data_IF_526261605104
#
_entry.id   IF_526261605104
#
_cell.length_a   1.000
_cell.length_b   1.000
_cell.length_c   1.000
_cell.angle_alpha   90.00
_cell.angle_beta   90.00
_cell.angle_gamma   90.00
#
_symmetry.space_group_name_H-M   'P 1'
#
loop_
_entity.id
_entity.type
_entity.pdbx_description
1 polymer ?
#
# COMPACT_ATOMS: atom_id res chain seq x y z
N UNK A 1 -21.42 -17.49 20.01
CA UNK A 1 -20.31 -16.69 19.74
C UNK A 1 -20.15 -15.09 20.23
N UNK A 2 -19.10 -14.94 21.21
CA UNK A 2 -19.50 -13.77 22.17
C UNK A 2 -18.48 -12.67 20.87
N UNK A 3 -19.77 -11.98 20.52
CA UNK A 3 -19.03 -11.05 19.75
C UNK A 3 -18.31 -9.75 20.70
N UNK A 4 -16.95 -10.09 20.92
CA UNK A 4 -16.58 -9.41 21.69
C UNK A 4 -15.77 -8.54 21.12
N UNK A 5 -15.61 -8.11 19.91
CA UNK A 5 -14.68 -7.21 19.13
C UNK A 5 -15.97 -5.61 19.10
N UNK A 6 -17.16 -6.18 18.26
CA UNK A 6 -17.98 -4.71 18.11
C UNK A 6 -18.53 -3.91 18.77
N UNK A 7 -18.08 -4.15 20.50
CA UNK A 7 -18.86 -3.49 21.78
C UNK A 7 -18.35 -1.71 21.67
N UNK A 8 -16.91 -2.00 21.62
CA UNK A 8 -15.67 -1.38 22.21
C UNK A 8 -15.61 -0.12 20.88
N UNK A 9 -15.20 -0.84 19.38
CA UNK A 9 -15.13 0.04 18.23
C UNK A 9 -15.96 1.00 18.00
N UNK A 10 -17.26 0.30 18.10
CA UNK A 10 -18.44 1.14 16.96
C UNK A 10 -19.43 1.86 18.21
N UNK A 11 -20.07 3.53 18.10
CA UNK A 11 -20.97 3.83 18.11
C UNK A 11 -22.22 2.86 18.48
N UNK A 12 -22.90 2.88 19.46
CA UNK A 12 -23.99 1.93 19.12
C UNK A 12 -25.06 2.02 18.06
N UNK A 13 -24.98 3.34 17.35
CA UNK A 13 -25.77 3.69 16.35
C UNK A 13 -25.39 3.36 14.65
N UNK A 14 -23.92 2.69 15.02
CA UNK A 14 -23.07 1.97 13.66
C UNK A 14 -23.53 0.34 13.95
N UNK A 15 -24.24 0.01 12.55
CA UNK A 15 -24.87 -1.43 12.21
C UNK A 15 -23.70 -2.27 12.21
N UNK A 16 -22.63 -1.86 11.50
CA UNK A 16 -21.35 -2.88 11.61
C UNK A 16 -20.56 -1.88 11.51
N UNK A 17 -18.92 -2.43 11.31
CA UNK A 17 -17.71 -1.65 11.01
C UNK A 17 -16.97 -1.62 9.53
N UNK A 18 -17.78 -1.92 8.52
CA UNK A 18 -17.67 -1.64 7.21
C UNK A 18 -17.74 -0.45 6.82
N UNK A 19 -18.18 0.49 7.13
CA UNK A 19 -18.11 1.97 7.19
C UNK A 19 -16.93 2.64 7.23
N UNK A 20 -16.97 2.71 8.49
CA UNK A 20 -15.62 3.33 8.82
C UNK A 20 -14.47 2.68 7.90
N UNK A 21 -13.88 1.31 7.83
CA UNK A 21 -13.26 0.84 7.60
C UNK A 21 -12.55 0.70 5.84
N UNK A 22 -13.91 0.88 5.52
CA UNK A 22 -13.59 0.89 3.49
C UNK A 22 -12.97 2.47 3.73
N UNK A 23 -12.30 3.34 4.41
CA UNK A 23 -11.82 4.70 4.07
C UNK A 23 -10.66 4.43 4.04
N UNK A 24 -9.81 3.70 4.73
CA UNK A 24 -8.65 3.25 4.95
C UNK A 24 -7.89 2.75 3.81
N UNK A 25 -8.40 1.75 2.78
CA UNK A 25 -8.05 1.41 2.03
C UNK A 25 -7.70 1.90 0.62
N UNK A 26 -8.64 3.05 0.94
CA UNK A 26 -9.12 3.91 -0.31
C UNK A 26 -8.10 5.38 -0.38
N UNK A 27 -8.14 5.74 1.60
CA UNK A 27 -6.84 6.99 1.37
C UNK A 27 -5.64 6.11 0.83
N UNK A 28 -5.49 4.74 1.56
CA UNK A 28 -3.70 3.87 1.08
C UNK A 28 -3.65 4.10 -0.23
N UNK A 29 -4.83 3.29 -1.36
CA UNK A 29 -4.70 3.33 -2.31
C UNK A 29 -3.97 4.61 -3.13
N UNK A 30 -5.18 5.58 -2.66
CA UNK A 30 -5.15 7.23 -3.57
C UNK A 30 -3.74 7.28 -3.18
N UNK A 31 -3.12 7.50 -1.99
CA UNK A 31 -2.19 8.05 -1.01
C UNK A 31 -0.54 7.31 -2.50
N UNK A 32 -0.67 6.02 -2.56
CA UNK A 32 -0.05 5.13 -3.19
C UNK A 32 0.48 5.72 -5.24
N UNK A 33 -0.78 5.95 -5.12
CA UNK A 33 -0.88 6.29 -6.75
C UNK A 33 -0.56 7.82 -6.70
N UNK A 34 -0.53 8.69 -5.61
CA UNK A 34 -0.02 10.08 -5.64
C UNK A 34 1.49 10.02 -5.37
N UNK A 35 2.24 9.08 -4.38
CA UNK A 35 3.58 9.09 -4.39
C UNK A 35 4.49 7.93 -5.76
N UNK A 36 3.60 7.71 -6.47
CA UNK A 36 4.23 7.20 -8.25
C UNK A 36 3.85 8.63 -9.11
N UNK A 37 3.13 9.09 -8.92
CA UNK A 37 2.62 10.26 -9.87
C UNK A 37 4.00 11.58 -9.50
N UNK A 38 4.26 11.68 -8.21
CA UNK A 38 5.44 12.34 -7.33
C UNK A 38 6.99 12.06 -7.85
N UNK A 39 6.77 10.70 -7.54
CA UNK A 39 8.71 10.20 -7.74
C UNK A 39 8.54 10.47 -9.64
N UNK A 40 7.71 10.09 -10.14
CA UNK A 40 7.79 10.40 -11.40
C UNK A 40 7.84 11.50 -12.16
N UNK A 41 7.88 12.79 -11.16
CA UNK A 41 7.72 14.10 -11.59
C UNK A 41 8.68 14.98 -10.76
N UNK A 42 9.40 14.26 -10.13
CA UNK A 42 10.19 14.85 -9.22
C UNK A 42 11.76 14.35 -9.58
N UNK A 43 11.03 12.98 -9.98
CA UNK A 43 12.80 12.00 -10.77
C UNK A 43 13.31 11.51 -9.51
N UNK A 44 12.87 11.23 -8.56
CA UNK A 44 13.34 10.43 -7.18
C UNK A 44 12.92 8.92 -7.02
N UNK A 45 12.98 8.70 -8.27
CA UNK A 45 12.19 7.26 -8.01
C UNK A 45 12.63 5.98 -6.86
N UNK A 46 13.57 5.63 -6.78
CA UNK A 46 13.77 5.13 -5.42
C UNK A 46 13.25 5.47 -4.14
N UNK A 47 13.08 6.68 -3.58
CA UNK A 47 12.55 6.68 -2.34
C UNK A 47 10.97 6.32 -2.69
N UNK A 48 10.23 7.18 -3.53
CA UNK A 48 9.09 6.94 -3.99
C UNK A 48 8.25 5.54 -3.70
N UNK A 49 9.15 5.01 -5.39
CA UNK A 49 8.99 3.53 -5.36
C UNK A 49 8.55 2.54 -4.32
N UNK A 50 9.68 2.68 -3.09
CA UNK A 50 9.57 1.62 -2.00
C UNK A 50 8.17 2.40 -1.13
N UNK A 51 7.91 3.82 -0.89
CA UNK A 51 7.13 4.09 0.24
C UNK A 51 5.48 3.80 -0.77
N UNK A 52 5.41 4.29 -2.08
CA UNK A 52 4.32 3.40 -2.60
C UNK A 52 3.88 2.57 -2.93
N UNK A 53 4.53 1.44 -3.26
CA UNK A 53 4.77 -0.12 -2.82
C UNK A 53 4.27 -0.23 -1.26
N UNK A 54 4.92 0.58 -0.50
CA UNK A 54 4.08 -0.44 0.96
C UNK A 54 2.71 0.60 1.19
N UNK A 55 2.21 1.42 0.80
CA UNK A 55 1.16 1.65 0.63
C UNK A 55 0.21 1.00 -0.51
N UNK A 56 0.55 0.11 -1.14
CA UNK A 56 -0.21 -0.24 -2.15
C UNK A 56 -0.15 -1.97 -1.65
N UNK A 57 0.73 -2.76 -1.00
CA UNK A 57 0.65 -3.43 0.14
C UNK A 57 -0.69 -3.53 1.28
N UNK A 58 -0.53 -2.39 1.89
CA UNK A 58 -1.16 -2.20 3.17
C UNK A 58 -2.32 -2.67 2.63
N UNK A 59 -2.15 -0.69 1.75
CA UNK A 59 -4.03 -0.70 1.23
C UNK A 59 -4.84 -1.85 0.45
N UNK A 60 -4.14 -2.96 0.09
CA UNK A 60 -4.54 -3.96 -0.92
C UNK A 60 -5.16 -5.19 0.26
N UNK A 61 -4.17 -5.54 1.36
CA UNK A 61 -4.68 -6.20 2.81
C UNK A 61 -6.28 -5.80 3.19
N UNK A 62 -5.85 -4.30 3.28
CA UNK A 62 -6.83 -3.86 4.17
C UNK A 62 -8.62 -3.57 3.46
N UNK A 63 -8.31 -3.69 1.89
CA UNK A 63 -9.35 -3.61 1.03
C UNK A 63 -9.77 -4.76 1.00
N UNK A 64 -8.56 -6.16 1.31
CA UNK A 64 -9.10 -7.84 1.56
C UNK A 64 -10.09 -7.62 2.74
N UNK A 65 -9.84 -7.03 3.71
CA UNK A 65 -10.41 -7.26 5.33
C UNK A 65 -11.68 -6.38 4.58
N UNK A 66 -12.25 -5.52 4.70
CA UNK A 66 -12.71 -4.34 3.69
C UNK A 66 -14.11 -5.58 3.21
N UNK A 67 -13.94 -5.98 2.30
CA UNK A 67 -14.76 -7.04 1.26
C UNK A 67 -15.10 -7.97 2.07
N UNK A 68 -14.22 -8.67 3.41
CA UNK A 68 -15.00 -9.96 4.27
C UNK A 68 -15.94 -8.77 4.83
N UNK A 69 -15.97 -7.92 5.19
CA UNK A 69 -16.68 -7.10 6.38
C UNK A 69 -17.81 -6.19 5.37
N UNK A 70 -18.09 -6.37 4.33
CA UNK A 70 -19.07 -5.96 3.22
C UNK A 70 -20.31 -6.92 3.23
N UNK A 71 -19.76 -8.19 3.49
CA UNK A 71 -20.13 -9.01 2.70
C UNK A 71 -20.94 -9.70 3.87
N UNK A 72 -20.29 -9.43 5.31
CA UNK A 72 -21.32 -9.69 7.24
C UNK A 72 -22.06 -8.45 7.07
N UNK A 73 -22.06 -7.17 6.42
CA UNK A 73 -22.64 -6.07 6.67
C UNK A 73 -23.95 -6.45 6.04
N UNK A 74 -23.73 -7.01 4.15
CA UNK A 74 -24.57 -6.85 3.34
C UNK A 74 -25.55 -8.05 3.80
N UNK A 75 -25.50 -9.46 4.50
CA UNK A 75 -26.11 -10.23 4.90
C UNK A 75 -26.73 -9.83 6.68
N UNK A 76 -26.02 -9.09 6.94
CA UNK A 76 -26.82 -8.18 8.28
C UNK A 76 -28.05 -7.19 8.37
N UNK A 77 -27.66 -6.42 7.17
CA UNK A 77 -28.42 -4.99 7.31
C UNK A 77 -29.64 -5.20 6.32
N UNK A 78 -30.60 -4.86 6.72
CA UNK A 78 -31.73 -5.24 5.81
C UNK A 78 -31.63 -4.11 4.54
N UNK A 79 -31.70 -5.12 3.14
CA UNK A 79 -31.55 -4.08 2.65
C UNK A 79 -33.12 -4.00 1.56
N UNK A 80 -34.06 -2.99 1.25
CA UNK A 80 -35.06 -2.41 0.42
C UNK A 80 -35.13 -3.06 -0.76
N UNK A 81 -35.92 -4.23 -1.20
CA UNK A 81 -36.23 -4.33 -2.85
C UNK A 81 -35.76 -3.66 -3.60
N UNK A 82 -35.74 -2.43 -3.57
CA UNK A 82 -35.34 -1.62 -4.79
C UNK A 82 -33.75 -1.25 -4.74
N UNK A 83 -33.29 -1.95 -3.82
CA UNK A 83 -31.12 -1.00 -3.10
C UNK A 83 -31.02 -2.56 -3.33
N UNK A 84 -31.57 -3.53 -3.76
CA UNK A 84 -30.68 -4.70 -4.15
C UNK A 84 -29.89 -4.91 -5.84
N UNK A 85 -30.77 -4.05 -6.55
CA UNK A 85 -29.86 -3.86 -7.67
C UNK A 85 -28.41 -2.55 -7.61
N UNK A 86 -28.68 -1.74 -6.54
CA UNK A 86 -27.59 -0.96 -6.18
C UNK A 86 -26.62 -1.86 -5.53
N UNK A 87 -27.44 -2.73 -4.49
CA UNK A 87 -25.82 -3.63 -3.05
C UNK A 87 -25.00 -4.48 -4.45
N UNK A 88 -25.66 -4.99 -5.83
CA UNK A 88 -24.95 -6.16 -6.57
C UNK A 88 -24.48 -5.61 -7.43
N UNK A 89 -24.11 -4.29 -7.85
CA UNK A 89 -23.58 -3.32 -8.73
C UNK A 89 -22.47 -2.74 -8.00
N UNK A 90 -22.76 -2.60 -6.51
CA UNK A 90 -21.31 -2.16 -5.84
C UNK A 90 -20.61 -3.53 -5.29
N UNK A 91 -21.21 -4.95 -5.25
CA UNK A 91 -20.22 -6.09 -5.07
C UNK A 91 -19.58 -6.38 -5.95
N UNK A 92 -19.98 -5.85 -7.25
CA UNK A 92 -19.39 -6.46 -9.00
C UNK A 92 -18.10 -5.27 -8.78
N UNK A 93 -18.51 -4.12 -8.46
CA UNK A 93 -17.13 -3.58 -9.03
C UNK A 93 -16.23 -3.23 -7.64
N UNK A 94 -16.62 -3.72 -6.64
CA UNK A 94 -15.61 -3.90 -5.20
C UNK A 94 -14.72 -5.56 -5.34
N UNK A 95 -15.12 -6.38 -6.24
CA UNK A 95 -14.55 -7.36 -6.10
C UNK A 95 -13.34 -6.88 -7.67
N UNK A 96 -14.20 -6.29 -8.44
CA UNK A 96 -13.45 -6.06 -9.49
C UNK A 96 -12.15 -5.28 -9.38
N UNK A 97 -12.49 -4.08 -8.56
CA UNK A 97 -11.48 -3.29 -8.05
C UNK A 97 -10.59 -4.21 -7.28
N UNK A 98 -10.89 -4.76 -6.31
CA UNK A 98 -9.94 -5.83 -5.47
C UNK A 98 -9.11 -6.78 -6.28
N UNK A 99 -9.50 -7.38 -7.33
CA UNK A 99 -8.89 -8.50 -8.16
C UNK A 99 -7.92 -7.24 -8.90
N UNK A 100 -8.03 -5.95 -10.01
CA UNK A 100 -7.25 -5.09 -10.18
C UNK A 100 -6.08 -4.84 -9.26
N UNK A 101 -5.97 -4.44 -7.83
CA UNK A 101 -5.21 -3.81 -6.97
C UNK A 101 -4.72 -5.30 -6.55
N UNK A 102 -4.94 -6.47 -6.16
CA UNK A 102 -4.25 -7.45 -5.67
C UNK A 102 -3.39 -7.97 -7.38
N UNK A 103 -3.65 -7.50 -8.52
CA UNK A 103 -2.53 -8.23 -9.34
C UNK A 103 -1.58 -6.91 -9.46
N UNK A 104 -2.08 -5.49 -9.21
CA UNK A 104 -0.88 -4.58 -9.49
C UNK A 104 0.29 -4.57 -8.45
N UNK A 105 -0.63 -4.96 -6.98
CA UNK A 105 0.61 -5.14 -6.05
C UNK A 105 1.10 -6.05 -6.22
N UNK A 106 1.09 -7.10 -6.72
CA UNK A 106 2.01 -8.20 -7.17
C UNK A 106 2.90 -8.10 -8.02
N UNK A 107 2.30 -7.64 -9.14
CA UNK A 107 3.32 -7.07 -10.51
C UNK A 107 4.28 -6.15 -9.55
N UNK A 108 4.24 -5.23 -9.05
CA UNK A 108 5.12 -4.63 -8.27
C UNK A 108 5.78 -4.88 -7.14
N UNK A 109 5.59 -5.68 -6.40
CA UNK A 109 6.51 -6.69 -5.36
C UNK A 109 7.03 -7.43 -6.25
N UNK A 110 6.94 -8.48 -7.64
CA UNK A 110 8.17 -9.27 -8.29
C UNK A 110 9.13 -8.22 -9.07
N UNK A 111 8.64 -6.77 -9.33
CA UNK A 111 9.42 -6.01 -9.83
C UNK A 111 10.38 -5.88 -9.25
N UNK A 112 10.26 -5.46 -8.15
CA UNK A 112 11.04 -4.76 -6.59
C UNK A 112 12.24 -5.65 -6.86
N UNK A 113 11.50 -7.44 -6.63
CA UNK A 113 12.59 -8.55 -5.79
C UNK A 113 13.09 -8.86 -6.68
N UNK A 114 13.80 -8.56 -8.54
CA UNK A 114 13.95 -8.92 -9.49
C UNK A 114 15.20 -7.53 -9.54
N UNK A 115 14.72 -6.01 -9.23
CA UNK A 115 15.98 -5.26 -9.10
C UNK A 115 16.69 -5.36 -8.36
N UNK A 116 16.75 -6.03 -6.97
CA UNK A 116 17.13 -6.31 -6.21
C UNK A 116 18.35 -7.38 -6.21
N UNK A 117 17.72 -8.21 -7.11
CA UNK A 117 18.91 -9.38 -7.72
C UNK A 117 19.76 -9.08 -8.22
N UNK A 118 19.54 -8.23 -9.45
CA UNK A 118 20.92 -7.89 -10.00
C UNK A 118 21.49 -6.81 -9.66
N UNK A 119 21.48 -6.16 -8.79
CA UNK A 119 22.45 -5.16 -7.94
C UNK A 119 23.12 -5.94 -6.96
N UNK A 120 23.38 -7.04 -7.07
CA UNK A 120 23.72 -8.01 -5.75
C UNK A 120 25.05 -8.86 -6.51
N UNK A 121 24.54 -9.17 -7.72
CA UNK A 121 25.64 -9.74 -9.28
C UNK A 121 26.68 -8.78 -9.45
N UNK A 122 26.26 -7.15 -9.26
CA UNK A 122 27.26 -6.30 -9.83
C UNK A 122 28.25 -6.06 -8.52
N UNK A 123 27.49 -6.51 -7.50
CA UNK A 123 28.48 -5.70 -5.66
C UNK A 123 29.81 -6.98 -5.99
N UNK A 124 30.13 -7.77 -6.35
CA UNK A 124 31.01 -9.26 -6.45
C UNK A 124 31.83 -9.30 -6.73
N UNK A 125 31.93 -8.31 -7.88
CA UNK A 125 33.51 -8.31 -9.23
C UNK A 125 33.76 -6.31 -9.12
N UNK A 126 33.66 -5.79 -8.55
CA UNK A 126 34.77 -4.70 -8.71
C UNK A 126 34.33 -3.92 -7.11
N UNK A 127 35.96 -4.11 -6.41
CA UNK A 127 36.49 -3.25 -5.36
C UNK A 127 37.04 -2.77 -5.80
N UNK A 128 37.23 -1.31 -6.26
CA UNK A 128 38.06 -0.94 -6.14
C UNK A 128 38.40 -0.38 -4.80
N UNK A 129 40.21 -0.61 -4.42
CA UNK A 129 40.78 -0.48 -3.05
C UNK A 129 41.28 0.79 -3.10
N UNK A 130 40.27 1.67 -3.12
CA UNK A 130 40.43 3.13 -3.06
C UNK A 130 41.33 3.02 -1.55
N UNK A 131 42.67 2.95 -2.16
CA UNK A 131 43.76 3.23 -1.40
C UNK A 131 43.24 5.18 -0.61
N UNK A 132 42.70 5.25 0.65
CA UNK A 132 42.63 6.25 1.29
C UNK A 132 44.11 6.69 1.53
N UNK A 133 44.64 7.74 0.63
CA UNK A 133 45.84 8.83 0.84
C UNK A 133 45.58 9.49 1.91
N UNK A 134 46.10 9.73 3.36
CA UNK A 134 46.34 10.73 4.08
C UNK A 134 46.43 11.75 3.23
N UNK A 135 46.53 12.64 2.92
CA UNK A 135 47.29 14.03 3.19
C UNK A 135 46.96 14.63 3.56
N UNK A 136 48.09 14.68 4.43
CA UNK A 136 48.53 15.37 6.21
C UNK A 136 47.99 17.48 5.39
N UNK A 137 46.74 17.27 5.89
CA UNK A 137 46.69 19.07 5.64
C UNK A 137 47.68 19.81 6.21
N UNK A 138 48.26 20.43 5.82
CA UNK A 138 49.46 21.35 5.74
C UNK A 138 48.47 22.53 5.84
N UNK A 139 48.32 23.76 7.48
CA UNK A 139 47.65 24.43 7.38
C UNK A 139 49.12 25.76 7.21
N UNK A 140 48.89 26.07 5.96
CA UNK A 140 49.75 27.19 5.59
C UNK A 140 49.47 28.38 6.80
N UNK A 141 50.01 28.69 7.85
CA UNK A 141 49.98 30.35 8.28
C UNK A 141 50.46 31.08 7.33
N UNK A 142 50.12 32.34 6.92
CA UNK A 142 50.52 33.49 6.22
C UNK A 142 50.37 34.56 7.70
N UNK A 143 51.63 34.42 7.92
CA UNK A 143 51.86 36.02 8.23
C UNK A 143 51.60 37.29 7.29
#
# INVERSE_FOLDING_TARGET
>A
MIDIASSWLLPEWAPNAHPPLVHFPIALLTAGVLFDGLGFALRQQIAWRHGSTALYVIGTILMGATYVTGQEAAATVFTPGLAHGLVNAHWTWATWTLAYFVILTLGRLVMNFRSSSTNTSKSTGDYPTRRLSWTPLTIRIAF
#
